data_IF_498662950317
#
_entry.id   IF_498662950317
#
_cell.length_a   1.000
_cell.length_b   1.000
_cell.length_c   1.000
_cell.angle_alpha   90.00
_cell.angle_beta   90.00
_cell.angle_gamma   90.00
#
_symmetry.space_group_name_H-M   'P 1'
#
loop_
_entity.id
_entity.type
_entity.pdbx_description
1 polymer ?
#
# COMPACT_ATOMS: atom_id res chain seq x y z
N UNK A 1 -4.22 25.90 -11.43
CA UNK A 1 -2.93 26.41 -10.96
C UNK A 1 -2.22 25.52 -10.08
N UNK A 2 -2.69 24.82 -9.39
CA UNK A 2 -2.04 23.77 -8.37
C UNK A 2 -1.36 22.80 -8.91
N UNK A 3 -1.96 21.95 -10.67
CA UNK A 3 -0.45 21.53 -11.13
C UNK A 3 0.74 22.41 -11.90
N UNK A 4 0.55 23.25 -11.94
CA UNK A 4 2.01 24.32 -12.36
C UNK A 4 2.58 24.62 -11.51
N UNK A 5 2.35 24.70 -9.72
CA UNK A 5 2.81 25.01 -8.89
C UNK A 5 3.40 23.10 -8.31
N UNK A 6 3.45 22.14 -8.70
CA UNK A 6 3.59 20.81 -8.61
C UNK A 6 4.51 20.16 -9.46
N UNK A 7 4.39 20.66 -10.80
CA UNK A 7 5.44 20.61 -11.69
C UNK A 7 6.69 21.22 -11.45
N UNK A 8 6.83 22.37 -11.41
CA UNK A 8 7.38 23.11 -10.96
C UNK A 8 8.59 22.69 -9.68
N UNK A 9 7.40 22.40 -8.68
CA UNK A 9 8.38 21.91 -8.01
C UNK A 9 8.92 20.41 -7.85
N UNK A 10 7.71 19.30 -9.54
CA UNK A 10 9.13 18.49 -9.62
C UNK A 10 10.39 19.15 -9.77
N UNK A 11 10.37 19.70 -10.79
CA UNK A 11 11.58 20.03 -11.45
C UNK A 11 12.12 20.43 -10.91
N UNK A 12 12.32 21.32 -10.17
CA UNK A 12 13.52 22.02 -8.98
C UNK A 12 14.04 21.02 -8.05
N UNK A 13 12.91 19.92 -8.09
CA UNK A 13 13.64 18.93 -7.01
C UNK A 13 14.02 18.02 -7.59
N UNK A 14 13.93 17.03 -8.84
CA UNK A 14 14.93 16.38 -9.45
C UNK A 14 16.24 17.07 -9.87
N UNK A 15 15.90 18.52 -10.44
CA UNK A 15 17.04 19.15 -10.72
C UNK A 15 18.50 19.74 -9.22
N UNK A 16 17.88 19.61 -8.43
CA UNK A 16 18.54 19.60 -6.98
C UNK A 16 18.95 18.01 -6.62
N UNK A 17 18.24 17.08 -7.20
CA UNK A 17 18.88 15.90 -7.14
C UNK A 17 20.06 15.38 -8.01
N UNK A 18 19.71 15.66 -9.31
CA UNK A 18 20.91 15.41 -10.47
C UNK A 18 22.28 16.69 -9.84
N UNK A 19 21.73 17.80 -9.21
CA UNK A 19 22.74 18.68 -8.87
C UNK A 19 23.66 18.09 -7.57
N UNK A 20 23.55 17.49 -6.85
CA UNK A 20 23.79 16.91 -5.76
C UNK A 20 24.46 16.14 -6.11
N UNK A 21 24.09 14.65 -6.72
CA UNK A 21 24.89 13.72 -7.25
C UNK A 21 25.75 13.36 -8.20
N UNK A 22 24.99 14.26 -9.29
CA UNK A 22 25.94 14.65 -10.67
C UNK A 22 26.32 15.71 -11.06
N UNK A 23 26.70 16.56 -10.02
CA UNK A 23 27.36 17.80 -10.05
C UNK A 23 26.55 19.02 -10.86
N UNK A 24 27.02 20.28 -10.76
CA UNK A 24 26.53 21.28 -11.89
C UNK A 24 27.24 21.01 -13.10
N UNK A 25 26.35 21.33 -14.09
CA UNK A 25 25.90 21.56 -15.14
C UNK A 25 27.09 22.66 -16.08
N UNK A 26 28.05 21.97 -16.84
CA UNK A 26 28.45 23.57 -17.30
C UNK A 26 28.24 24.49 -18.35
N UNK A 27 27.78 25.46 -18.17
CA UNK A 27 27.37 26.92 -19.01
C UNK A 27 25.92 26.42 -19.51
N UNK A 28 25.94 27.53 -19.86
CA UNK A 28 24.02 27.55 -19.97
C UNK A 28 23.44 26.30 -20.60
N UNK A 29 24.51 26.32 -21.98
CA UNK A 29 23.61 24.81 -22.88
C UNK A 29 23.08 23.59 -21.75
N UNK A 30 24.16 23.00 -20.86
CA UNK A 30 24.08 22.03 -19.85
C UNK A 30 22.96 22.01 -19.01
N UNK A 31 22.53 23.56 -18.56
CA UNK A 31 21.27 24.22 -17.28
C UNK A 31 20.25 23.84 -18.29
N UNK A 32 20.35 24.29 -19.56
CA UNK A 32 19.16 24.18 -20.28
C UNK A 32 18.10 23.05 -20.76
N UNK A 33 19.41 22.38 -21.02
CA UNK A 33 19.37 20.61 -21.57
C UNK A 33 18.50 20.23 -20.18
N UNK A 34 19.43 19.99 -19.02
CA UNK A 34 18.44 19.05 -17.77
C UNK A 34 17.15 19.16 -17.95
N UNK A 35 17.31 21.03 -17.39
CA UNK A 35 15.54 21.41 -17.04
C UNK A 35 14.86 21.21 -18.18
N UNK A 36 14.96 21.26 -19.63
CA UNK A 36 14.30 20.62 -20.70
C UNK A 36 13.57 19.21 -20.39
N UNK A 37 14.75 18.38 -19.99
CA UNK A 37 14.51 16.86 -19.74
C UNK A 37 13.45 16.51 -18.77
N UNK A 38 13.72 17.39 -17.39
CA UNK A 38 13.02 17.32 -16.11
C UNK A 38 11.59 17.83 -16.52
N UNK A 39 11.58 19.00 -17.24
CA UNK A 39 10.46 19.63 -17.78
C UNK A 39 9.65 18.60 -18.50
N UNK A 40 10.15 17.79 -19.35
CA UNK A 40 9.45 17.03 -20.45
C UNK A 40 8.93 15.75 -19.51
N UNK A 41 10.27 15.13 -18.63
CA UNK A 41 9.38 13.89 -17.90
C UNK A 41 8.54 13.98 -16.88
N UNK A 42 8.39 15.59 -16.38
CA UNK A 42 7.31 15.64 -15.18
C UNK A 42 6.16 16.17 -15.96
N UNK A 43 6.29 16.96 -16.84
CA UNK A 43 4.80 17.81 -17.71
C UNK A 43 3.83 16.90 -17.38
N UNK A 44 2.84 17.68 -16.63
CA UNK A 44 1.52 16.50 -16.74
C UNK A 44 0.31 17.06 -17.73
N UNK A 45 0.71 15.60 -18.75
CA UNK A 45 0.01 15.76 -20.54
C UNK A 45 -1.85 15.64 -19.59
N UNK A 46 -2.40 16.35 -19.57
CA UNK A 46 -3.93 16.15 -19.64
C UNK A 46 -4.88 15.96 -20.66
N UNK A 47 -5.41 14.92 -20.26
CA UNK A 47 -6.15 14.43 -22.07
C UNK A 47 -7.67 14.04 -21.12
N UNK A 48 -8.15 15.06 -21.64
CA UNK A 48 -9.94 14.89 -21.41
C UNK A 48 -10.03 14.79 -19.55
N UNK A 49 -9.76 14.95 -18.85
CA UNK A 49 -9.26 14.93 -17.76
C UNK A 49 -8.30 14.35 -16.82
N UNK A 50 -7.68 13.63 -17.68
CA UNK A 50 -7.14 12.20 -17.01
C UNK A 50 -5.42 12.85 -16.76
N UNK A 51 -4.66 12.83 -16.34
CA UNK A 51 -2.86 13.19 -16.39
C UNK A 51 -2.50 12.20 -16.58
N UNK A 52 -1.66 12.57 -17.65
CA UNK A 52 -0.49 11.17 -18.05
C UNK A 52 1.21 11.91 -17.42
N UNK A 53 1.33 11.39 -17.02
CA UNK A 53 3.01 11.80 -16.58
C UNK A 53 4.51 11.27 -16.25
N UNK A 54 5.34 11.05 -16.65
CA UNK A 54 6.67 10.27 -16.36
C UNK A 54 6.77 10.37 -14.90
N UNK A 55 7.36 11.67 -14.27
CA UNK A 55 7.87 12.00 -12.73
C UNK A 55 7.09 12.32 -12.40
N UNK A 56 5.84 13.12 -12.66
CA UNK A 56 5.32 14.01 -12.11
C UNK A 56 4.50 14.04 -10.56
N UNK A 57 4.40 15.20 -10.25
CA UNK A 57 3.43 14.99 -9.19
C UNK A 57 2.13 15.26 -9.87
N UNK A 58 0.78 15.15 -9.28
CA UNK A 58 -0.48 15.83 -10.01
C UNK A 58 -1.63 15.89 -9.15
N UNK A 59 -2.58 16.75 -9.76
CA UNK A 59 -4.16 16.64 -8.99
C UNK A 59 -4.93 16.18 -10.20
N UNK A 60 -5.61 15.25 -10.16
CA UNK A 60 -6.80 14.97 -11.66
C UNK A 60 -8.06 15.45 -10.59
N UNK A 61 -9.27 15.31 -11.58
CA UNK A 61 -10.35 15.74 -11.51
C UNK A 61 -10.85 13.88 -11.68
N UNK A 62 -10.40 13.22 -12.75
CA UNK A 62 -10.23 11.65 -12.80
C UNK A 62 -8.95 11.04 -12.57
N UNK A 63 -8.30 10.37 -13.46
CA UNK A 63 -7.27 9.29 -13.61
C UNK A 63 -6.23 10.49 -13.36
N UNK A 64 -4.71 9.35 -12.29
CA UNK A 64 -3.96 9.64 -12.93
C UNK A 64 -2.82 8.92 -13.09
N UNK A 65 -2.19 8.44 -13.44
CA UNK A 65 -1.50 7.69 -14.44
C UNK A 65 0.19 8.06 -14.69
N UNK A 66 1.62 7.68 -13.66
CA UNK A 66 2.20 7.84 -13.52
C UNK A 66 3.38 6.76 -13.68
N UNK A 67 4.56 6.81 -14.28
CA UNK A 67 5.70 6.00 -14.25
C UNK A 67 6.19 5.95 -12.76
N UNK A 68 6.31 7.06 -11.94
CA UNK A 68 7.00 7.78 -10.57
C UNK A 68 6.12 9.24 -10.10
N UNK A 69 6.04 8.75 -9.29
CA UNK A 69 5.63 10.06 -8.97
C UNK A 69 5.60 10.27 -7.01
N UNK A 70 5.79 11.09 -6.60
CA UNK A 70 5.64 11.51 -4.93
C UNK A 70 4.44 11.75 -4.30
N UNK A 71 3.47 12.17 -4.94
CA UNK A 71 2.02 12.87 -4.53
C UNK A 71 1.23 12.93 -5.88
N UNK A 72 0.46 11.84 -5.59
CA UNK A 72 -1.15 11.76 -6.33
C UNK A 72 -2.03 12.19 -5.52
N UNK A 73 -3.45 12.74 -6.29
CA UNK A 73 -5.03 13.46 -5.68
C UNK A 73 -5.37 13.11 -6.95
N UNK A 74 -6.42 11.98 -7.15
CA UNK A 74 -6.90 11.59 -8.10
C UNK A 74 -8.86 11.68 -7.99
N UNK A 75 -9.37 11.89 -8.94
CA UNK A 75 -11.25 12.05 -8.77
C UNK A 75 -11.51 10.72 -9.16
N UNK A 76 -10.88 9.54 -9.30
CA UNK A 76 -11.19 8.19 -9.64
C UNK A 76 -10.06 7.43 -9.61
N UNK A 77 -8.90 7.38 -9.84
CA UNK A 77 -7.87 6.53 -9.86
C UNK A 77 -6.23 6.88 -9.74
N UNK A 78 -5.70 6.63 -8.91
CA UNK A 78 -4.00 7.02 -9.01
C UNK A 78 -3.51 5.82 -8.99
N UNK A 79 -2.41 5.60 -10.42
CA UNK A 79 -1.91 4.76 -10.90
C UNK A 79 -0.10 5.50 -11.13
N UNK A 80 0.43 4.27 -9.85
CA UNK A 80 2.12 4.24 -10.18
C UNK A 80 2.46 2.80 -10.53
N UNK A 81 3.40 3.26 -12.24
CA UNK A 81 3.86 1.74 -12.10
C UNK A 81 4.82 1.23 -11.49
N UNK A 82 6.05 2.15 -10.80
CA UNK A 82 6.88 1.87 -10.39
C UNK A 82 7.60 3.65 -9.44
N UNK A 83 8.47 3.09 -8.40
CA UNK A 83 8.90 3.94 -7.54
C UNK A 83 8.43 4.26 -5.83
N UNK A 84 8.71 5.31 -5.45
CA UNK A 84 8.04 5.84 -3.84
C UNK A 84 6.79 6.79 -3.76
N UNK A 85 5.63 6.10 -3.75
CA UNK A 85 4.89 6.73 -3.23
C UNK A 85 4.60 7.83 -2.11
N UNK A 86 4.88 8.96 -2.09
CA UNK A 86 4.86 9.64 -0.18
C UNK A 86 3.35 9.82 -0.22
N UNK A 87 2.60 9.86 -1.10
CA UNK A 87 1.04 10.19 -0.67
C UNK A 87 0.12 9.81 -2.14
N UNK A 88 -0.51 8.89 -2.32
CA UNK A 88 -1.32 8.59 -2.76
C UNK A 88 -3.12 8.74 -2.32
N UNK A 89 -4.00 9.28 -3.03
CA UNK A 89 -5.93 9.76 -2.31
C UNK A 89 -6.43 9.77 -4.39
N UNK A 90 -7.14 8.64 -3.75
CA UNK A 90 -7.82 8.33 -5.34
C UNK A 90 -9.51 7.98 -4.85
N UNK A 91 -10.34 8.71 -5.53
CA UNK A 91 -11.81 8.38 -4.72
C UNK A 91 -12.13 6.92 -5.41
N UNK A 92 -11.56 6.28 -5.80
CA UNK A 92 -11.62 4.43 -6.57
C UNK A 92 -10.63 3.94 -6.15
N UNK A 93 -9.64 3.87 -6.97
CA UNK A 93 -8.39 3.22 -6.69
C UNK A 93 -7.01 3.74 -6.59
N UNK A 94 -6.55 3.30 -5.78
CA UNK A 94 -4.75 3.72 -5.56
C UNK A 94 -3.87 2.34 -5.68
N UNK A 95 -3.24 2.99 -6.41
CA UNK A 95 -2.45 1.41 -7.22
C UNK A 95 -0.63 1.93 -7.15
N UNK A 96 0.06 0.85 -6.49
CA UNK A 96 1.47 0.99 -6.87
C UNK A 96 1.81 -0.53 -7.13
N UNK A 97 2.57 -0.21 -8.89
CA UNK A 97 2.68 -1.58 -9.40
C UNK A 97 4.42 -2.28 -8.58
N UNK A 98 5.04 -1.09 -8.53
CA UNK A 98 6.62 -1.84 -8.02
C UNK A 98 7.31 -1.01 -6.76
N UNK A 99 7.10 -0.92 -5.70
CA UNK A 99 8.25 -0.12 -5.01
C UNK A 99 7.34 0.26 -3.42
N UNK A 100 7.59 1.31 -3.08
CA UNK A 100 7.35 1.89 -1.63
C UNK A 100 6.09 2.82 -1.71
N UNK A 101 4.78 2.61 -1.13
CA UNK A 101 3.98 3.44 -0.79
C UNK A 101 3.64 3.77 0.84
N UNK A 102 4.33 4.78 1.10
CA UNK A 102 3.87 5.31 2.63
C UNK A 102 2.75 5.59 2.62
N UNK A 103 1.48 6.29 2.25
CA UNK A 103 0.17 6.57 2.55
C UNK A 103 -0.42 6.26 0.76
N UNK A 104 -1.48 5.36 1.42
CA UNK A 104 -2.64 5.92 0.19
C UNK A 104 -3.89 5.27 1.37
N UNK A 105 -5.05 6.23 0.21
CA UNK A 105 -6.31 6.59 0.75
C UNK A 105 -6.90 6.28 -0.51
N UNK A 106 -7.94 5.33 -0.54
CA UNK A 106 -8.61 4.54 -1.55
C UNK A 106 -10.14 4.76 -0.93
N UNK A 107 -10.77 4.95 -1.79
CA UNK A 107 -12.50 5.17 -2.11
C UNK A 107 -12.93 3.97 -2.28
N UNK A 108 -12.20 3.08 -2.77
CA UNK A 108 -12.41 1.50 -3.37
C UNK A 108 -11.37 0.52 -2.77
N UNK A 109 -10.05 0.54 -3.66
CA UNK A 109 -9.01 -0.02 -3.72
C UNK A 109 -7.32 0.54 -3.08
N UNK A 110 -6.87 -0.37 -2.26
CA UNK A 110 -5.85 0.41 -2.26
C UNK A 110 -4.69 -0.76 -2.50
N UNK A 111 -3.71 -0.88 -3.54
CA UNK A 111 -3.18 -2.03 -4.20
C UNK A 111 -1.64 -1.76 -3.95
N UNK A 112 -0.76 -2.69 -3.39
CA UNK A 112 0.60 -2.89 -3.62
C UNK A 112 1.00 -3.89 -4.24
N UNK A 113 1.56 -3.55 -5.49
CA UNK A 113 1.47 -5.04 -6.32
C UNK A 113 3.04 -5.78 -5.48
N UNK A 114 4.18 -5.10 -5.97
CA UNK A 114 5.45 -5.69 -5.46
C UNK A 114 5.97 -4.55 -4.38
N UNK A 115 6.14 -4.89 -2.95
CA UNK A 115 7.32 -3.80 -2.23
C UNK A 115 6.76 -3.39 -1.04
N UNK A 116 6.45 -2.61 -0.72
CA UNK A 116 6.45 -1.79 1.16
C UNK A 116 5.40 -0.85 1.03
N UNK A 117 3.89 -1.10 1.31
CA UNK A 117 2.82 -0.42 1.84
C UNK A 117 3.19 0.15 3.03
N UNK A 118 2.98 1.41 3.67
CA UNK A 118 2.99 1.68 5.16
C UNK A 118 1.97 1.84 5.70
N UNK A 119 1.06 2.69 5.12
CA UNK A 119 -0.54 2.84 5.39
C UNK A 119 -0.99 2.52 4.55
N UNK A 120 -2.27 1.96 4.46
CA UNK A 120 -3.36 1.86 3.54
C UNK A 120 -4.82 2.01 3.90
N UNK A 121 -5.37 2.43 3.62
CA UNK A 121 -7.19 2.54 3.88
C UNK A 121 -7.73 2.60 2.64
N UNK A 122 -8.79 1.71 2.92
CA UNK A 122 -9.80 1.57 1.70
C UNK A 122 -11.06 1.12 2.25
N UNK A 123 -11.80 1.35 1.19
CA UNK A 123 -13.82 1.11 1.69
C UNK A 123 -14.15 -0.69 1.69
N UNK A 124 -13.25 -0.96 0.36
CA UNK A 124 -13.17 -2.62 0.02
C UNK A 124 -12.32 -3.26 0.15
N UNK A 125 -11.04 -3.16 -0.36
CA UNK A 125 -10.04 -3.90 -0.18
C UNK A 125 -8.14 -2.59 -0.18
N UNK A 126 -7.73 -3.39 0.83
CA UNK A 126 -6.38 -3.07 1.49
C UNK A 126 -5.35 -4.28 1.10
N UNK A 127 -4.44 -3.96 0.15
CA UNK A 127 -3.67 -4.99 -0.29
C UNK A 127 -2.06 -5.14 -0.48
N UNK A 128 -1.66 -6.05 -0.31
CA UNK A 128 -0.11 -5.93 -0.81
C UNK A 128 -0.07 -7.67 -2.06
N UNK A 129 -0.01 -7.69 -3.29
CA UNK A 129 0.41 -9.26 -3.32
C UNK A 129 1.50 -9.72 -3.12
N UNK A 130 3.02 -8.82 -3.34
CA UNK A 130 4.60 -9.53 -2.42
C UNK A 130 4.85 -8.51 -2.24
N UNK A 131 5.02 -8.90 -0.64
CA UNK A 131 6.18 -7.62 -0.03
C UNK A 131 6.09 -7.96 1.45
N UNK A 132 5.49 -6.38 1.87
CA UNK A 132 5.30 -6.29 3.64
C UNK A 132 4.19 -4.94 3.04
N UNK A 133 3.58 -5.15 4.08
CA UNK A 133 2.41 -4.39 4.44
C UNK A 133 2.56 -3.95 6.11
N UNK A 134 2.46 -2.62 6.50
CA UNK A 134 2.64 -2.37 7.70
C UNK A 134 1.23 -2.18 8.23
N UNK A 135 0.48 -1.22 7.53
CA UNK A 135 -0.90 -0.89 8.30
C UNK A 135 -1.94 -0.98 7.52
N UNK A 136 -2.68 -1.83 7.49
CA UNK A 136 -3.92 -1.65 6.69
C UNK A 136 -5.50 -1.87 7.25
N UNK A 137 -6.03 -0.71 6.67
CA UNK A 137 -8.01 -0.88 7.39
C UNK A 137 -8.31 -0.55 6.19
N UNK A 138 -9.51 -1.44 5.95
CA UNK A 138 -10.47 -1.71 5.23
C UNK A 138 -11.40 -2.58 5.08
N UNK A 139 -12.24 -2.72 4.49
CA UNK A 139 -13.75 -4.05 4.11
C UNK A 139 -12.66 -5.20 4.22
N UNK A 140 -11.72 -5.47 3.46
CA UNK A 140 -10.67 -6.67 3.18
C UNK A 140 -9.26 -6.19 3.44
N UNK A 141 -8.45 -6.36 4.54
CA UNK A 141 -6.97 -6.91 4.30
C UNK A 141 -6.50 -8.01 4.19
N UNK A 142 -5.61 -7.69 3.08
CA UNK A 142 -4.85 -8.99 2.44
C UNK A 142 -3.74 -8.85 1.92
N UNK A 143 -2.84 -9.86 2.55
CA UNK A 143 -1.50 -9.64 1.86
C UNK A 143 -0.95 -11.14 1.41
N UNK A 144 -0.74 -11.51 -0.19
CA UNK A 144 -0.76 -12.61 -0.74
C UNK A 144 0.18 -13.23 -0.30
N UNK A 145 1.55 -12.82 -0.46
CA UNK A 145 2.91 -13.17 -0.09
C UNK A 145 3.67 -12.05 0.62
N UNK A 146 3.66 -12.53 2.05
CA UNK A 146 4.98 -12.07 2.70
C UNK A 146 4.47 -11.41 3.89
N UNK A 147 4.84 -10.26 4.31
CA UNK A 147 4.58 -9.65 5.54
C UNK A 147 3.40 -8.76 6.02
N UNK A 148 2.46 -9.29 6.84
CA UNK A 148 1.31 -7.91 7.66
C UNK A 148 1.95 -7.83 8.75
N UNK A 149 2.11 -6.68 9.27
CA UNK A 149 1.99 -6.43 10.42
C UNK A 149 0.79 -5.66 11.38
N UNK A 150 -0.01 -5.35 10.44
CA UNK A 150 -1.43 -4.30 11.37
C UNK A 150 -2.48 -4.61 10.23
N UNK A 151 -3.64 -5.80 10.49
CA UNK A 151 -4.37 -5.33 9.42
C UNK A 151 -5.54 -5.77 10.21
N UNK A 152 -6.62 -4.66 10.02
CA UNK A 152 -7.86 -4.17 10.37
C UNK A 152 -9.23 -4.15 9.43
N UNK A 153 -9.66 -5.61 9.15
CA UNK A 153 -10.89 -5.59 8.12
C UNK A 153 -12.52 -5.89 8.95
N UNK A 154 -12.90 -4.77 7.84
CA UNK A 154 -14.55 -4.94 8.24
C UNK A 154 -15.18 -6.35 8.01
N UNK A 155 -14.54 -7.40 6.96
CA UNK A 155 -14.96 -8.56 6.76
C UNK A 155 -13.68 -9.12 6.79
N UNK A 156 -12.76 -9.31 5.82
CA UNK A 156 -11.83 -10.59 6.20
C UNK A 156 -10.42 -10.09 5.99
N UNK A 157 -9.57 -10.55 6.98
CA UNK A 157 -7.66 -10.34 7.45
C UNK A 157 -7.68 -11.76 6.95
N UNK A 158 -6.27 -11.55 5.75
CA UNK A 158 -5.56 -12.26 5.21
C UNK A 158 -4.27 -12.30 5.21
N UNK A 159 -2.99 -13.72 5.36
CA UNK A 159 -2.06 -13.75 4.59
C UNK A 159 -2.43 -15.03 3.80
N UNK A 160 -1.89 -14.87 2.65
CA UNK A 160 -2.08 -16.42 1.87
C UNK A 160 -0.93 -17.04 2.21
N UNK A 161 0.81 -16.31 1.72
CA UNK A 161 1.74 -17.13 2.07
C UNK A 161 2.67 -16.08 2.87
N UNK A 162 3.58 -16.40 4.39
CA UNK A 162 3.83 -15.60 5.29
C UNK A 162 3.88 -15.16 6.68
N UNK A 163 3.72 -14.23 7.17
CA UNK A 163 3.96 -13.90 8.67
C UNK A 163 2.81 -12.78 8.67
N UNK A 164 1.94 -13.14 9.50
CA UNK A 164 1.11 -11.81 10.15
C UNK A 164 1.29 -11.69 11.51
N UNK A 165 1.31 -10.67 12.07
CA UNK A 165 2.02 -10.13 13.49
C UNK A 165 0.39 -10.08 14.38
N UNK A 166 -0.19 -8.83 13.59
CA UNK A 166 -1.89 -9.01 14.53
C UNK A 166 -2.67 -8.48 12.82
N UNK A 167 -4.04 -9.43 13.02
CA UNK A 167 -4.98 -9.08 12.30
C UNK A 167 -6.39 -9.09 12.77
N UNK A 168 -6.90 -8.52 12.73
CA UNK A 168 -8.31 -8.17 13.79
C UNK A 168 -9.30 -7.92 11.88
N UNK A 169 -10.48 -8.86 12.38
CA UNK A 169 -11.53 -9.16 11.14
C UNK A 169 -13.03 -9.04 12.10
N UNK A 170 -13.67 -8.46 11.07
CA UNK A 170 -15.26 -8.77 11.43
C UNK A 170 -16.03 -9.85 11.33
N UNK A 171 -15.52 -10.81 10.04
CA UNK A 171 -15.40 -11.71 10.12
C UNK A 171 -14.50 -12.71 9.99
N UNK A 172 -13.36 -12.99 9.17
CA UNK A 172 -12.69 -14.14 9.44
C UNK A 172 -11.20 -13.57 9.59
N UNK A 173 -10.20 -13.76 9.88
CA UNK A 173 -8.83 -13.92 10.18
C UNK A 173 -8.08 -14.79 9.80
N UNK A 174 -7.24 -14.99 8.68
CA UNK A 174 -6.28 -16.43 8.27
C UNK A 174 -5.25 -16.03 8.13
N UNK A 175 -4.37 -17.11 8.20
CA UNK A 175 -3.10 -17.38 7.30
C UNK A 175 -2.38 -18.55 6.72
N UNK A 176 -2.98 -18.52 5.32
CA UNK A 176 -2.63 -20.19 4.71
C UNK A 176 -2.34 -20.59 4.57
N UNK A 177 -0.37 -20.06 4.45
CA UNK A 177 0.49 -20.69 4.97
C UNK A 177 1.76 -20.29 5.44
N UNK A 178 1.95 -20.24 7.01
CA UNK A 178 3.17 -19.66 7.18
C UNK A 178 3.07 -19.58 8.39
N UNK A 179 2.89 -17.99 9.31
CA UNK A 179 2.74 -17.81 10.95
C UNK A 179 1.68 -16.65 11.06
N UNK A 180 1.05 -17.06 12.11
CA UNK A 180 0.34 -15.78 12.51
C UNK A 180 0.46 -15.62 14.20
N UNK A 181 0.74 -14.80 14.67
CA UNK A 181 0.74 -14.13 15.75
C UNK A 181 -0.27 -14.36 16.72
N UNK A 182 -0.99 -12.82 16.13
CA UNK A 182 -2.58 -12.42 16.90
C UNK A 182 -3.04 -12.43 15.75
N UNK A 183 -4.58 -13.33 15.67
CA UNK A 183 -5.54 -13.41 15.21
C UNK A 183 -7.01 -12.76 15.80
N UNK A 184 -7.50 -11.66 15.45
CA UNK A 184 -9.32 -11.48 16.23
C UNK A 184 -10.12 -11.68 15.15
N UNK A 185 -10.76 -12.59 15.42
CA UNK A 185 -12.60 -12.94 13.99
C UNK A 185 -13.61 -12.69 14.65
N UNK A 186 -15.01 -12.84 14.12
CA UNK A 186 -16.29 -12.62 14.85
C UNK A 186 -17.03 -13.95 14.32
N UNK A 187 -16.45 -14.97 13.15
CA UNK A 187 -16.57 -15.81 12.93
C UNK A 187 -15.59 -17.32 13.18
N UNK A 188 -14.26 -17.21 12.44
CA UNK A 188 -13.24 -17.90 12.51
C UNK A 188 -11.93 -17.58 12.52
N UNK A 189 -11.10 -18.11 12.74
CA UNK A 189 -9.54 -17.89 12.75
C UNK A 189 -9.04 -19.05 12.01
N UNK A 190 -8.29 -19.18 11.27
CA UNK A 190 -7.94 -20.08 10.34
C UNK A 190 -6.17 -20.23 10.40
N UNK A 191 -5.48 -21.06 10.25
CA UNK A 191 -4.00 -21.44 9.74
C UNK A 191 -3.47 -23.20 9.53
N UNK A 192 -3.91 -23.20 8.90
CA UNK A 192 -4.14 -24.54 8.22
C UNK A 192 -2.61 -24.95 7.65
N UNK A 193 -1.73 -24.48 6.64
CA UNK A 193 -0.10 -24.34 6.93
C UNK A 193 0.56 -23.96 7.55
N UNK A 194 0.07 -23.88 8.48
CA UNK A 194 1.33 -23.04 9.93
C UNK A 194 0.94 -22.82 11.06
N UNK A 195 1.56 -21.85 11.62
CA UNK A 195 1.62 -21.31 13.46
C UNK A 195 0.93 -20.83 13.97
N UNK A 196 0.04 -21.09 14.28
CA UNK A 196 -0.93 -20.04 15.19
C UNK A 196 -0.22 -19.79 16.52
N UNK A 197 -0.01 -18.70 17.03
CA UNK A 197 0.15 -18.30 18.37
C UNK A 197 -1.13 -17.87 18.91
N UNK A 198 -1.93 -17.02 19.06
CA UNK A 198 -2.96 -16.28 19.67
C UNK A 198 -3.82 -16.18 18.43
N UNK A 199 -5.09 -17.11 18.39
CA UNK A 199 -5.98 -17.26 17.93
C UNK A 199 -7.78 -17.26 18.44
N UNK A 200 -8.13 -15.99 18.44
CA UNK A 200 -9.49 -15.45 19.39
C UNK A 200 -10.53 -15.39 18.20
N UNK A 201 -11.73 -16.64 18.68
CA UNK A 201 -12.68 -16.03 17.62
C UNK A 201 -13.78 -15.62 19.15
N UNK A 202 -14.95 -14.59 18.65
CA UNK A 202 -15.85 -13.85 19.48
C UNK A 202 -16.21 -12.63 18.68
N UNK A 203 -18.02 -12.76 19.20
CA UNK A 203 -19.23 -12.36 18.52
C UNK A 203 -18.58 -10.77 19.45
N UNK A 204 -18.49 -9.91 19.34
CA UNK A 204 -18.11 -8.60 20.04
C UNK A 204 -17.24 -8.45 21.60
N UNK A 205 -17.85 -7.13 22.21
CA UNK A 205 -16.92 -6.49 23.21
C UNK A 205 -17.96 -7.41 24.26
N UNK A 206 -18.09 -8.70 25.10
CA UNK A 206 -18.90 -9.08 26.04
C UNK A 206 -18.87 -10.43 26.07
N UNK A 207 -19.09 -11.12 25.02
CA UNK A 207 -18.89 -12.74 24.83
C UNK A 207 -18.17 -13.21 25.40
N UNK A 208 -18.31 -14.25 25.75
CA UNK A 208 -17.36 -15.15 26.49
C UNK A 208 -15.99 -15.41 25.87
N UNK A 209 -14.86 -15.40 25.36
CA UNK A 209 -13.86 -15.28 24.28
C UNK A 209 -13.72 -16.56 25.18
N UNK A 210 -13.80 -17.72 23.98
CA UNK A 210 -13.23 -19.40 23.83
C UNK A 210 -12.00 -19.11 23.27
N UNK A 211 -10.48 -18.68 24.14
CA UNK A 211 -9.45 -18.33 23.73
C UNK A 211 -9.11 -19.58 24.12
N UNK A 212 -9.13 -20.18 22.74
CA UNK A 212 -8.17 -21.98 22.32
C UNK A 212 -7.36 -21.18 21.80
N UNK A 213 -6.10 -20.90 22.27
CA UNK A 213 -4.50 -21.09 22.18
C UNK A 213 -4.26 -22.31 21.76
N UNK A 214 -4.82 -22.54 20.48
CA UNK A 214 -4.21 -24.00 19.38
C UNK A 214 -2.58 -23.41 18.71
N UNK A 215 -1.78 -23.78 19.40
CA UNK A 215 -0.47 -24.07 18.69
C UNK A 215 -0.65 -25.33 17.87
N UNK A 216 -1.34 -24.82 16.70
CA UNK A 216 -0.83 -26.22 15.63
C UNK A 216 0.58 -26.21 15.22
N UNK A 217 1.16 -26.51 15.65
CA UNK A 217 2.56 -26.68 14.86
C UNK A 217 3.08 -28.39 14.15
N UNK A 218 3.42 -28.46 13.22
CA UNK A 218 3.77 -29.85 12.50
C UNK A 218 4.36 -30.70 13.54
N UNK A 219 4.64 -30.23 14.69
CA UNK A 219 5.08 -31.60 16.20
C UNK A 219 4.05 -31.22 17.18
N UNK A 220 2.78 -31.78 17.02
CA UNK A 220 1.78 -32.08 18.44
C UNK A 220 1.28 -30.69 19.27
N UNK A 221 0.36 -31.40 19.55
CA UNK A 221 -0.32 -30.58 20.30
C UNK A 221 -0.29 -30.68 21.57
N UNK A 222 0.06 -29.02 22.17
CA UNK A 222 -0.04 -28.26 23.03
C UNK A 222 -0.84 -27.95 23.80
N UNK A 223 -1.73 -28.51 24.32
CA UNK A 223 -2.87 -28.26 25.08
C UNK A 223 -2.48 -27.87 26.50
N UNK A 224 -2.15 -26.42 27.09
CA UNK A 224 -1.86 -25.67 28.09
C UNK A 224 -3.12 -25.34 29.05
N UNK A 225 -3.55 -26.51 29.90
CA UNK A 225 -4.65 -26.21 31.11
C UNK A 225 -4.02 -25.77 32.11
#
# INVERSE_FOLDING_TARGET
MKNLALFVATVAGYFGIWWYFGGAPEGFSGYAMRLGILALLSAPFNVKGTIWTVLGNAESEKSIYSLFSLYQKAGQHAFMFCGVALYQDARWDAFVGFGVALYQEAGRDAVVGFGVALYQEAEEEAGVFCGVALYQEAGRALVFCGVAFYQRAGQDAGVFCGVAFYQRAGQDAGVFCGVAFYQRAGAQTETPYGLAVIQTVGRGIGASAQSKVRCFGVFGEFSAS
#
